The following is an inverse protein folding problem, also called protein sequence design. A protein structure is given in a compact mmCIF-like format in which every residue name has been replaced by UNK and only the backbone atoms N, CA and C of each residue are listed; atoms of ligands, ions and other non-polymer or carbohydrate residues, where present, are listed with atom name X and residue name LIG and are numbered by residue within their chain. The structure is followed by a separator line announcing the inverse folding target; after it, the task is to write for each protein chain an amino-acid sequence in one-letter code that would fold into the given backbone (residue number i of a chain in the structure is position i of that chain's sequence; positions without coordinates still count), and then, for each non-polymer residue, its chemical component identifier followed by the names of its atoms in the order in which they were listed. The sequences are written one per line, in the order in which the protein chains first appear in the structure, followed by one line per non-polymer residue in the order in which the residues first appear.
data_IF_439809599645
#
_entry.id   IF_439809599645
#
_cell.length_a   1.000
_cell.length_b   1.000
_cell.length_c   1.000
_cell.angle_alpha   90.00
_cell.angle_beta   90.00
_cell.angle_gamma   90.00
#
_symmetry.space_group_name_H-M   'P 1'
#
loop_
_entity.id
_entity.type
_entity.pdbx_description
1 polymer ?
#
# COMPACT_ATOMS: atom_id res chain seq x y z
N UNK A 1 -18.92 7.79 -5.19
CA UNK A 1 -17.91 7.11 -4.48
C UNK A 1 -18.28 6.30 -3.04
N UNK A 2 -17.90 4.83 -2.96
CA UNK A 2 -18.36 4.22 -1.73
C UNK A 2 -17.28 5.29 -0.82
N UNK A 3 -17.51 4.81 0.67
CA UNK A 3 -16.79 5.04 1.45
C UNK A 3 -15.80 4.24 2.14
N UNK A 4 -14.87 4.49 2.76
CA UNK A 4 -13.78 3.19 3.00
C UNK A 4 -14.44 2.13 3.73
N UNK A 5 -15.05 2.28 4.58
CA UNK A 5 -16.27 1.89 4.98
C UNK A 5 -16.80 0.57 4.24
N UNK A 6 -17.82 0.75 3.36
CA UNK A 6 -18.21 0.23 2.29
C UNK A 6 -17.48 -0.52 1.50
N UNK A 7 -16.05 -0.03 1.41
CA UNK A 7 -15.10 -0.35 0.29
C UNK A 7 -14.60 -1.56 1.10
N UNK A 8 -14.53 -1.79 2.86
CA UNK A 8 -13.93 -2.99 3.14
C UNK A 8 -15.00 -3.79 3.48
N UNK A 9 -16.04 -3.61 3.53
CA UNK A 9 -17.55 -4.77 3.48
C UNK A 9 -17.31 -5.41 2.37
N UNK A 10 -17.65 -4.48 1.03
CA UNK A 10 -17.62 -5.17 -0.12
C UNK A 10 -16.71 -6.57 -0.67
N UNK A 11 -15.72 -6.00 0.02
CA UNK A 11 -14.68 -7.43 0.16
C UNK A 11 -14.27 -8.22 0.96
N UNK A 12 -15.27 -7.99 2.12
CA UNK A 12 -15.68 -8.88 3.10
C UNK A 12 -14.71 -9.03 4.11
N UNK A 13 -13.68 -7.63 4.42
CA UNK A 13 -12.94 -7.04 5.44
C UNK A 13 -12.97 -6.48 6.41
N UNK A 14 -12.60 -6.63 7.29
CA UNK A 14 -12.69 -5.68 8.52
C UNK A 14 -11.54 -4.55 8.38
N UNK A 15 -12.19 -3.15 8.40
CA UNK A 15 -11.64 -1.95 8.08
C UNK A 15 -10.37 -1.87 9.06
N UNK A 16 -9.28 -1.40 8.90
CA UNK A 16 -8.24 -1.20 9.31
C UNK A 16 -7.33 -0.05 8.80
N UNK A 17 -8.14 1.49 8.94
CA UNK A 17 -8.20 2.37 9.02
C UNK A 17 -6.39 2.91 8.83
N UNK A 18 -5.84 3.85 7.98
CA UNK A 18 -5.07 4.59 8.27
C UNK A 18 -4.77 5.23 9.67
N UNK A 19 -4.11 6.02 10.48
CA UNK A 19 -4.46 7.46 11.34
C UNK A 19 -3.47 8.24 10.82
N UNK A 20 -4.38 9.60 10.72
CA UNK A 20 -3.76 10.73 9.83
C UNK A 20 -2.75 11.05 9.78
N UNK A 21 -1.49 10.68 10.99
CA UNK A 21 -0.44 10.99 10.89
C UNK A 21 0.72 9.75 10.16
N UNK A 22 -0.05 8.38 10.00
CA UNK A 22 0.87 8.08 9.34
C UNK A 22 1.13 8.32 8.12
N UNK A 23 2.61 7.52 7.54
CA UNK A 23 3.33 8.08 6.21
C UNK A 23 2.67 6.94 5.38
N UNK A 24 2.91 7.10 3.92
CA UNK A 24 2.94 6.41 3.38
C UNK A 24 3.47 6.77 1.91
N UNK A 25 3.77 5.62 1.17
CA UNK A 25 4.80 5.46 0.09
C UNK A 25 3.95 6.38 -1.42
N UNK A 26 4.36 6.61 -1.75
CA UNK A 26 3.73 7.88 -3.35
C UNK A 26 4.40 8.23 -4.34
N UNK A 27 4.49 7.29 -5.97
CA UNK A 27 4.94 8.01 -6.99
C UNK A 27 4.96 9.19 -7.26
N UNK A 28 5.09 10.32 -6.82
CA UNK A 28 4.70 11.64 -7.17
C UNK A 28 4.53 12.33 -8.72
N UNK A 29 5.46 11.88 -9.20
CA UNK A 29 6.42 11.89 -10.50
C UNK A 29 5.46 10.99 -11.56
N UNK A 30 4.63 9.91 -11.31
CA UNK A 30 4.15 9.36 -12.36
C UNK A 30 2.45 9.73 -12.11
N UNK A 31 2.14 10.34 -10.99
CA UNK A 31 0.60 11.22 -11.00
C UNK A 31 0.32 11.82 -12.18
N UNK A 32 -1.56 11.64 -12.79
CA UNK A 32 -1.97 11.60 -14.19
C UNK A 32 -1.93 10.54 -15.13
N UNK A 33 -0.49 9.27 -14.74
CA UNK A 33 -0.84 8.42 -15.62
C UNK A 33 -2.07 7.71 -15.11
N UNK A 34 -2.16 6.19 -16.15
CA UNK A 34 -3.47 5.45 -15.52
C UNK A 34 -2.19 3.65 -15.76
N UNK A 35 -2.84 2.77 -15.11
CA UNK A 35 -3.96 2.54 -14.00
C UNK A 35 -2.94 3.28 -12.61
N UNK A 36 -3.69 3.39 -11.75
CA UNK A 36 -3.84 3.90 -10.61
C UNK A 36 -3.79 2.40 -9.80
N UNK A 37 -2.05 2.20 -9.43
CA UNK A 37 -2.18 0.87 -8.35
C UNK A 37 -1.59 1.26 -6.89
N UNK A 38 -2.10 0.68 -6.16
CA UNK A 38 -2.00 0.75 -4.59
C UNK A 38 -1.61 -0.66 -4.28
N UNK A 39 -0.80 -1.02 -3.38
CA UNK A 39 -0.37 -2.55 -2.49
C UNK A 39 -0.33 -1.70 -0.80
N UNK A 40 -1.04 -2.86 0.04
CA UNK A 40 -0.75 -2.58 0.62
C UNK A 40 0.07 -3.90 1.89
N UNK A 41 0.97 -3.27 2.21
CA UNK A 41 1.75 -4.76 3.07
C UNK A 41 1.62 -4.11 4.72
N UNK A 42 2.37 -5.11 5.47
CA UNK A 42 2.25 -4.95 7.25
C UNK A 42 2.21 -3.22 7.40
N UNK A 43 1.60 -2.27 8.44
CA UNK A 43 2.21 -0.88 9.08
C UNK A 43 3.45 -1.38 9.89
N UNK A 44 4.37 0.14 9.85
CA UNK A 44 5.04 -0.21 10.43
C UNK A 44 5.42 0.86 11.41
N UNK A 45 6.41 1.29 12.22
CA UNK A 45 6.34 2.48 13.12
C UNK A 45 6.46 3.68 12.08
N UNK A 46 5.01 4.42 11.89
CA UNK A 46 4.98 5.31 11.76
C UNK A 46 4.27 5.39 10.18
N UNK A 47 4.17 4.46 9.56
CA UNK A 47 3.47 3.58 8.23
C UNK A 47 2.80 3.26 7.97
N UNK A 48 1.19 3.44 7.48
CA UNK A 48 0.33 2.63 7.45
C UNK A 48 0.49 1.48 6.26
N UNK A 49 1.49 1.33 5.29
CA UNK A 49 2.13 0.14 4.77
C UNK A 49 1.88 0.58 3.16
N UNK A 50 0.65 1.45 2.87
CA UNK A 50 0.49 1.92 1.31
C UNK A 50 1.65 2.52 0.38
N UNK A 51 1.56 1.44 -0.74
CA UNK A 51 2.57 1.90 -1.81
C UNK A 51 1.88 2.33 -3.05
N UNK A 52 1.60 3.77 -3.36
CA UNK A 52 0.71 4.22 -4.16
C UNK A 52 1.73 4.43 -5.34
N UNK A 53 0.69 4.36 -6.83
CA UNK A 53 1.99 4.47 -8.02
C UNK A 53 0.89 4.60 -9.00
N UNK A 54 1.01 5.49 -10.20
CA UNK A 54 -0.12 5.47 -11.67
C UNK A 54 0.97 5.06 -12.68
N UNK A 55 0.37 4.42 -13.52
CA UNK A 55 1.42 3.95 -14.65
C UNK A 55 1.22 2.32 -14.79
N UNK A 56 1.35 1.38 -15.96
CA UNK A 56 1.81 0.11 -16.05
C UNK A 56 2.54 -0.62 -15.40
N UNK A 57 3.71 -0.02 -15.09
CA UNK A 57 5.11 -0.70 -14.68
C UNK A 57 4.85 -0.35 -13.20
N UNK A 58 5.20 -1.31 -12.04
CA UNK A 58 5.34 -1.32 -10.57
C UNK A 58 6.54 -0.65 -10.57
N UNK A 59 6.96 0.61 -10.21
CA UNK A 59 8.55 1.03 -9.71
C UNK A 59 9.39 0.14 -9.33
N UNK A 60 10.87 -0.11 -9.60
CA UNK A 60 11.31 -1.17 -9.20
C UNK A 60 12.25 -0.15 -7.78
N UNK A 61 12.00 -1.22 -6.93
CA UNK A 61 12.79 -1.00 -5.24
C UNK A 61 13.88 -0.07 -5.51
N UNK A 62 14.37 0.43 -6.87
CA UNK A 62 15.89 1.55 -7.03
C UNK A 62 15.12 2.58 -6.42
N UNK A 63 14.74 2.61 -5.32
CA UNK A 63 15.50 3.80 -4.20
C UNK A 63 15.18 5.23 -4.60
N UNK A 64 14.70 5.35 -5.40
CA UNK A 64 13.91 6.88 -5.62
C UNK A 64 12.68 7.36 -6.41
N UNK A 65 12.07 6.29 -6.48
CA UNK A 65 10.69 6.33 -6.98
C UNK A 65 9.88 6.75 -6.35
N UNK A 66 9.33 6.41 -4.71
CA UNK A 66 8.70 7.00 -3.87
C UNK A 66 8.90 7.90 -3.32
N UNK A 67 7.95 8.90 -2.40
CA UNK A 67 8.33 9.71 -1.47
C UNK A 67 7.22 9.62 -0.67
N UNK A 68 7.46 10.42 0.73
CA UNK A 68 6.64 10.08 2.14
C UNK A 68 5.11 11.32 1.79
N UNK A 69 4.19 10.44 1.95
CA UNK A 69 2.95 11.78 1.87
C UNK A 69 2.39 10.99 3.00
N UNK A 70 1.99 11.86 4.47
CA UNK A 70 0.82 11.73 5.06
C UNK A 70 -1.00 11.29 4.34
N UNK A 71 -0.84 10.22 5.39
CA UNK A 71 -2.04 9.38 4.55
C UNK A 71 -3.13 10.69 4.85
N UNK A 72 -3.07 11.76 5.52
CA UNK A 72 -4.54 12.57 5.67
C UNK A 72 -4.82 13.25 4.20
N UNK A 73 -3.11 13.72 3.55
CA UNK A 73 -3.08 14.28 1.85
C UNK A 73 -3.58 13.61 1.33
N UNK A 74 -3.71 12.29 1.13
CA UNK A 74 -3.91 11.51 -0.11
C UNK A 74 -5.48 11.80 -0.86
N UNK A 75 -6.43 12.41 -0.26
CA UNK A 75 -7.80 12.70 -0.57
C UNK A 75 -7.41 14.38 -1.54
N UNK A 76 -6.51 14.82 -0.87
CA UNK A 76 -6.08 16.24 -1.74
C UNK A 76 -5.04 15.69 -3.12
N UNK A 77 -4.02 15.08 -2.90
CA UNK A 77 -3.22 14.65 -3.65
C UNK A 77 -3.76 13.39 -4.94
N UNK A 78 -4.65 12.95 -4.43
CA UNK A 78 -5.15 11.26 -5.52
C UNK A 78 -6.55 10.75 -4.75
N UNK A 79 -6.88 11.52 -4.81
CA UNK A 79 -8.68 11.53 -4.38
C UNK A 79 -9.07 10.01 -4.88
N UNK A 80 -8.78 9.12 -5.44
CA UNK A 80 -9.27 8.35 -6.03
C UNK A 80 -8.71 7.21 -5.22
N UNK A 81 -7.86 7.26 -4.78
CA UNK A 81 -7.02 6.18 -4.14
C UNK A 81 -7.48 6.05 -2.54
N UNK A 82 -8.01 7.29 -2.08
CA UNK A 82 -9.04 7.91 -0.44
C UNK A 82 -9.77 6.36 -0.31
N UNK A 83 -10.46 6.16 -0.83
CA UNK A 83 -11.61 5.11 -0.46
C UNK A 83 -10.97 3.71 -0.60
N UNK A 84 -9.41 3.40 -0.73
CA UNK A 84 -9.17 1.96 -0.38
C UNK A 84 -8.30 1.81 0.78
N UNK A 85 -8.30 3.45 1.66
CA UNK A 85 -6.97 3.15 2.61
C UNK A 85 -7.51 2.48 4.01
N UNK A 86 -8.93 1.92 4.36
CA UNK A 86 -8.97 1.52 5.17
C UNK A 86 -9.16 -0.01 4.97
N UNK A 87 -8.58 -0.54 3.34
CA UNK A 87 -8.39 -2.15 3.33
C UNK A 87 -7.19 -2.66 3.88
N UNK A 88 -7.44 -3.39 4.64
CA UNK A 88 -6.03 -4.23 5.36
C UNK A 88 -5.10 -4.64 4.98
N UNK A 89 -3.65 -5.10 5.53
CA UNK A 89 -2.58 -5.13 4.59
C UNK A 89 -2.91 -6.61 4.23
N UNK A 90 -2.16 -6.82 2.95
CA UNK A 90 -2.24 -7.76 2.24
C UNK A 90 -3.25 -7.62 1.17
N UNK A 91 -4.20 -6.16 0.75
CA UNK A 91 -4.81 -5.61 -0.17
C UNK A 91 -4.06 -5.18 -1.53
N UNK A 92 -4.24 -4.99 -2.11
CA UNK A 92 -4.31 -4.51 -3.96
C UNK A 92 -5.44 -3.46 -4.45
N UNK A 93 -5.66 -2.92 -5.08
CA UNK A 93 -6.54 -1.96 -5.83
C UNK A 93 -5.75 -1.99 -7.35
N UNK A 94 -6.39 -1.45 -8.14
CA UNK A 94 -5.99 -1.30 -9.96
C UNK A 94 -7.23 -0.19 -10.29
N UNK A 95 -6.73 0.88 -10.46
CA UNK A 95 -7.97 1.82 -10.91
C UNK A 95 -7.41 2.03 -12.77
N UNK A 96 -8.06 1.61 -13.55
CA UNK A 96 -8.01 2.72 -14.51
C UNK A 96 -9.14 3.02 -15.64
N UNK A 97 -9.28 4.26 -15.31
CA UNK A 97 -10.75 4.98 -15.73
C UNK A 97 -11.75 4.58 -15.29
N UNK A 98 -12.59 4.20 -15.51
CA UNK A 98 -13.70 3.67 -15.12
C UNK A 98 -13.62 2.29 -14.81
N UNK A 99 -12.61 1.41 -14.86
CA UNK A 99 -12.52 -0.21 -14.35
C UNK A 99 -11.65 0.07 -13.54
N UNK A 100 -12.21 -0.71 -11.74
CA UNK A 100 -11.71 -0.59 -10.75
C UNK A 100 -11.46 -2.27 -9.88
N UNK A 101 -10.57 -2.94 -9.93
CA UNK A 101 -10.13 -4.22 -9.29
C UNK A 101 -10.13 -3.72 -7.90
N UNK A 102 -9.97 -4.62 -7.19
CA UNK A 102 -9.42 -4.55 -5.64
C UNK A 102 -9.57 -6.40 -5.56
N UNK A 103 -8.36 -6.72 -4.61
CA UNK A 103 -7.80 -8.29 -4.51
C UNK A 103 -7.37 -8.40 -3.13
N UNK A 104 -7.17 -10.04 -3.09
CA UNK A 104 -6.04 -9.95 -1.72
C UNK A 104 -5.34 -10.78 -2.40
N UNK A 105 -3.95 -10.17 -1.54
CA UNK A 105 -2.93 -10.81 -2.31
C UNK A 105 -1.68 -10.98 -1.38
N UNK A 106 -1.46 -12.46 -0.83
CA UNK A 106 -0.87 -12.99 0.80
C UNK A 106 0.45 -12.58 0.78
N UNK A 107 0.98 -12.80 -0.70
CA UNK A 107 2.78 -12.18 -0.82
C UNK A 107 2.84 -11.42 -0.23
N UNK A 108 2.07 -10.08 0.21
CA UNK A 108 2.36 -8.90 0.92
C UNK A 108 2.44 -8.73 2.32
N UNK A 109 1.75 -10.01 3.16
CA UNK A 109 2.34 -10.16 3.94
C UNK A 109 3.57 -11.31 4.80
N UNK A 110 4.15 -11.80 3.54
CA UNK A 110 5.24 -12.45 4.02
C UNK A 110 6.58 -11.02 4.11
N UNK A 111 6.81 -11.39 5.63
CA UNK A 111 7.58 -10.56 6.33
C UNK A 111 9.30 -11.94 5.78
N UNK A 112 10.20 -10.97 4.93
CA UNK A 112 11.50 -11.67 4.94
C UNK A 112 12.09 -10.99 6.36
N UNK A 113 11.57 -11.67 7.34
CA UNK A 113 12.69 -11.75 8.56
C UNK A 113 13.13 -13.24 8.83
N UNK A 114 14.08 -13.16 7.52
CA UNK A 114 15.32 -14.56 7.45
C UNK A 114 16.10 -13.55 8.54
N UNK A 115 15.84 -14.00 9.88
CA UNK A 115 17.06 -13.86 11.23
C UNK A 115 18.14 -14.95 10.47
N UNK A 116 19.06 -14.58 10.24
CA UNK A 116 20.41 -15.68 10.19
C UNK A 116 20.54 -15.86 11.93
N UNK A 117 20.06 -16.83 12.45
CA UNK A 117 20.39 -17.36 13.50
C UNK A 117 20.65 -19.22 13.15
N UNK A 118 21.99 -18.97 12.67
CA UNK A 118 22.73 -20.02 12.30
C UNK A 118 24.18 -19.84 13.80
N UNK A 119 24.16 -19.93 14.74
CA UNK A 119 24.77 -20.54 15.63
C UNK A 119 25.58 -21.78 15.04
N UNK A 120 26.83 -21.38 14.55
CA UNK A 120 27.85 -22.33 14.23
C UNK A 120 29.16 -22.36 15.21
N UNK A 121 28.69 -23.25 16.17
CA UNK A 121 29.94 -23.18 17.26
C UNK A 121 30.78 -23.70 16.48
N UNK A 122 32.21 -22.96 16.67
CA UNK A 122 33.53 -23.94 16.69
C UNK A 122 34.40 -23.45 17.59
N UNK A 123 34.92 -23.77 18.93
CA UNK A 123 36.05 -23.61 19.60
C UNK A 123 36.76 -24.61 18.89
N UNK A 124 38.10 -24.16 18.99
CA UNK A 124 39.36 -24.51 19.62
C UNK A 124 39.69 -24.04 20.86
#
# INVERSE_FOLDING_TARGET
MPTQKEMCIKHGAIPYPCHDNDLMNIAKETIGQLPINGLRRSASAGHCGWSIWCGAEQPTDNTHFFSELPASNIQRSLAEAYRFLALPPGYRFLIAGAYTKVWFDAALLENNSTINSANGRKQP
#
